data_IF_639053161398
#
_entry.id   IF_639053161398
#
_cell.length_a   1.000
_cell.length_b   1.000
_cell.length_c   1.000
_cell.angle_alpha   90.00
_cell.angle_beta   90.00
_cell.angle_gamma   90.00
#
_symmetry.space_group_name_H-M   'P 1'
#
loop_
_entity.id
_entity.type
_entity.pdbx_description
1 polymer ?
#
# COMPACT_ATOMS: atom_id res chain seq x y z
N UNK A 1 -3.87 18.62 2.76
CA UNK A 1 -2.56 18.47 3.23
C UNK A 1 -1.46 19.09 2.90
N UNK A 2 -0.28 19.62 3.27
CA UNK A 2 0.93 20.35 2.84
C UNK A 2 1.93 19.18 2.18
N UNK A 3 2.08 19.49 1.41
CA UNK A 3 2.62 18.20 0.41
C UNK A 3 4.31 18.51 0.36
N UNK A 4 5.08 17.78 0.20
CA UNK A 4 6.27 18.15 0.16
C UNK A 4 6.80 18.68 -1.43
N UNK A 5 6.03 18.93 -2.27
CA UNK A 5 5.99 19.60 -3.53
C UNK A 5 5.99 21.14 -2.76
N UNK A 6 5.82 21.96 -1.81
CA UNK A 6 5.11 22.98 -1.68
C UNK A 6 3.84 23.57 -1.85
N UNK A 7 2.94 22.46 -2.29
CA UNK A 7 1.81 22.95 -2.75
C UNK A 7 0.49 22.34 -1.44
N UNK A 8 -0.26 22.96 -1.03
CA UNK A 8 -1.81 22.28 -0.07
C UNK A 8 -2.94 21.71 -0.93
N UNK A 9 -3.01 20.47 -1.16
CA UNK A 9 -3.97 19.21 -1.68
C UNK A 9 -5.05 19.36 -0.81
N UNK A 10 -6.44 19.09 -1.69
CA UNK A 10 -7.44 18.51 -0.71
C UNK A 10 -7.38 17.99 -1.72
N UNK A 11 -7.57 16.75 -0.78
CA UNK A 11 -8.00 15.39 -1.37
C UNK A 11 -9.05 14.55 -0.69
N UNK A 12 -9.92 14.28 -1.90
CA UNK A 12 -11.15 13.63 -1.39
C UNK A 12 -10.76 11.86 -1.17
N UNK A 13 -10.80 11.82 0.21
CA UNK A 13 -10.69 10.21 0.62
C UNK A 13 -11.91 9.27 0.31
N UNK A 14 -12.81 9.50 -0.23
CA UNK A 14 -14.22 8.63 -0.35
C UNK A 14 -15.13 8.06 0.71
N UNK A 15 -15.33 6.98 0.76
CA UNK A 15 -15.61 6.72 2.12
C UNK A 15 -14.97 5.18 2.95
N UNK A 16 -13.28 6.13 2.43
CA UNK A 16 -12.33 5.38 3.39
C UNK A 16 -12.27 5.31 4.48
N UNK A 17 -12.61 4.75 5.34
CA UNK A 17 -12.51 4.87 7.17
C UNK A 17 -11.00 4.85 7.20
N UNK A 18 -10.06 4.92 6.79
CA UNK A 18 -8.59 4.92 7.05
C UNK A 18 -8.35 6.68 7.58
N UNK A 19 -9.07 7.62 7.50
CA UNK A 19 -8.61 8.70 8.36
C UNK A 19 -9.54 9.26 8.95
N UNK A 20 -9.94 8.22 10.12
CA UNK A 20 -11.07 8.76 11.23
C UNK A 20 -10.25 8.87 12.37
N UNK A 21 -8.93 8.47 12.43
CA UNK A 21 -8.07 8.22 13.27
C UNK A 21 -6.63 8.81 13.31
N UNK A 22 -6.81 9.80 12.19
CA UNK A 22 -5.18 10.25 11.99
C UNK A 22 -4.90 11.53 13.24
N UNK A 23 -3.90 11.46 13.68
CA UNK A 23 -3.93 13.07 14.41
C UNK A 23 -3.27 13.87 13.69
N UNK A 24 -3.57 15.00 13.74
CA UNK A 24 -3.57 16.65 13.52
C UNK A 24 -1.40 16.11 13.90
N UNK A 25 -1.47 17.21 12.36
CA UNK A 25 0.05 17.08 12.39
C UNK A 25 1.25 15.69 12.16
N UNK A 26 0.14 14.52 12.14
CA UNK A 26 0.99 13.18 11.39
C UNK A 26 1.58 13.67 10.20
N UNK A 27 2.59 12.44 9.63
CA UNK A 27 3.36 12.56 8.48
C UNK A 27 2.51 11.22 7.91
N UNK A 28 2.25 11.77 6.89
CA UNK A 28 1.35 10.96 5.90
C UNK A 28 1.83 10.42 4.56
N UNK A 29 1.94 9.57 3.42
CA UNK A 29 1.69 9.58 2.01
C UNK A 29 0.43 9.55 1.38
N UNK A 30 0.36 9.90 0.36
CA UNK A 30 -1.14 9.87 -0.49
C UNK A 30 -0.71 9.57 -1.51
N UNK A 31 -1.43 8.14 -2.02
CA UNK A 31 -0.90 7.82 -3.02
C UNK A 31 -2.51 7.17 -4.04
N UNK A 32 -2.35 7.72 -5.45
CA UNK A 32 -3.79 6.85 -5.77
C UNK A 32 -4.14 5.69 -5.87
N UNK A 33 -5.35 4.91 -5.62
CA UNK A 33 -5.33 3.70 -5.37
C UNK A 33 -4.80 3.03 -6.81
N UNK A 34 -4.59 1.83 -6.66
CA UNK A 34 -3.98 1.53 -8.25
C UNK A 34 -4.86 0.29 -8.94
N UNK A 35 -5.45 0.61 -9.80
CA UNK A 35 -6.38 -0.36 -10.71
C UNK A 35 -6.12 -1.58 -11.13
N UNK A 36 -4.58 -1.57 -11.31
CA UNK A 36 -4.35 -2.60 -11.76
C UNK A 36 -4.69 -4.44 -11.26
N UNK A 37 -4.53 -5.26 -11.82
CA UNK A 37 -4.77 -6.39 -11.34
C UNK A 37 -3.23 -6.97 -10.52
N UNK A 38 -3.63 -7.60 -9.56
CA UNK A 38 -1.88 -7.57 -8.44
C UNK A 38 -1.37 -9.01 -9.04
N UNK A 39 0.04 -8.91 -8.58
CA UNK A 39 0.35 -10.15 -8.48
C UNK A 39 -0.03 -11.48 -8.09
N UNK A 40 -0.84 -11.13 -6.99
CA UNK A 40 -1.56 -12.53 -6.61
C UNK A 40 -2.49 -13.08 -7.33
N UNK A 41 -3.32 -11.81 -8.60
CA UNK A 41 -4.22 -12.05 -9.13
C UNK A 41 -3.62 -13.09 -11.07
N UNK A 42 -2.71 -12.34 -10.95
CA UNK A 42 -1.76 -12.97 -12.23
C UNK A 42 -1.41 -14.22 -11.99
N UNK A 43 -1.18 -14.72 -10.95
CA UNK A 43 -0.72 -15.81 -10.41
C UNK A 43 -1.96 -17.13 -10.05
N UNK A 44 -3.35 -16.15 -10.04
CA UNK A 44 -4.34 -17.36 -10.19
C UNK A 44 -4.70 -17.62 -11.47
N UNK A 45 -4.62 -16.44 -12.47
CA UNK A 45 -4.64 -17.35 -13.59
C UNK A 45 -3.95 -17.72 -14.26
N UNK A 46 -2.83 -17.98 -14.19
CA UNK A 46 -1.44 -18.68 -14.64
C UNK A 46 -1.85 -19.85 -14.52
N UNK A 47 -1.97 -20.03 -12.93
CA UNK A 47 -2.12 -21.64 -12.46
C UNK A 47 -3.67 -21.84 -13.05
N UNK A 48 -4.37 -21.01 -12.77
CA UNK A 48 -5.35 -21.90 -13.70
C UNK A 48 -5.31 -22.22 -15.18
N UNK A 49 -4.84 -21.31 -15.84
CA UNK A 49 -4.24 -21.26 -17.26
C UNK A 49 -4.10 -22.89 -17.34
N UNK A 50 -2.92 -23.02 -16.92
CA UNK A 50 -2.28 -24.72 -16.67
C UNK A 50 -2.88 -25.97 -15.90
N UNK A 51 -4.23 -25.56 -15.65
CA UNK A 51 -5.36 -26.38 -14.65
C UNK A 51 -6.46 -26.65 -15.50
N UNK A 52 -7.07 -25.89 -16.32
CA UNK A 52 -8.18 -25.82 -17.12
C UNK A 52 -9.01 -25.18 -16.81
N UNK A 53 -8.73 -23.83 -16.37
CA UNK A 53 -9.28 -22.98 -15.83
C UNK A 53 -9.78 -23.17 -14.25
N UNK A 54 -9.33 -23.73 -13.64
CA UNK A 54 -9.70 -24.43 -12.38
C UNK A 54 -8.19 -23.94 -11.41
N UNK A 55 -8.67 -23.18 -9.83
CA UNK A 55 -7.53 -23.13 -9.18
C UNK A 55 -8.49 -23.61 -7.65
N UNK A 56 -7.40 -23.83 -6.97
CA UNK A 56 -7.00 -24.33 -5.58
C UNK A 56 -5.75 -24.59 -5.07
N UNK A 57 -5.62 -25.07 -3.65
CA UNK A 57 -4.67 -24.35 -3.17
C UNK A 57 -3.94 -25.91 -3.42
N UNK A 58 -4.35 -27.12 -2.99
CA UNK A 58 -3.54 -28.04 -4.08
C UNK A 58 -2.82 -27.78 -5.39
N UNK A 59 -3.71 -27.26 -6.31
CA UNK A 59 -3.17 -27.45 -7.68
C UNK A 59 -1.94 -25.86 -7.27
N UNK A 60 -1.83 -24.64 -6.52
CA UNK A 60 -1.41 -24.12 -6.36
C UNK A 60 -0.03 -24.84 -6.00
N UNK A 61 0.04 -25.47 -4.78
CA UNK A 61 1.19 -25.92 -4.48
C UNK A 61 2.15 -27.01 -5.62
N UNK A 62 1.03 -27.37 -6.15
CA UNK A 62 1.33 -28.53 -7.30
C UNK A 62 2.25 -28.09 -7.99
N UNK A 63 1.86 -26.63 -8.45
CA UNK A 63 2.40 -25.75 -9.64
C UNK A 63 3.91 -25.18 -9.05
N UNK A 64 3.60 -24.27 -7.75
CA UNK A 64 5.02 -23.71 -7.20
C UNK A 64 5.24 -24.54 -6.03
N UNK A 65 5.98 -25.74 -6.02
CA UNK A 65 6.37 -26.39 -4.85
C UNK A 65 7.16 -25.58 -3.24
N UNK A 66 7.83 -24.35 -4.11
CA UNK A 66 8.28 -23.83 -3.00
C UNK A 66 7.35 -22.93 -2.03
N UNK A 67 6.03 -22.61 -2.64
CA UNK A 67 4.51 -22.35 -2.19
C UNK A 67 4.72 -22.90 -0.67
N UNK A 68 4.21 -22.02 0.58
CA UNK A 68 3.76 -22.80 1.45
C UNK A 68 1.70 -22.69 1.54
N UNK A 69 0.96 -23.18 1.90
CA UNK A 69 -0.66 -23.73 1.76
C UNK A 69 -0.62 -22.03 2.31
N UNK A 70 -0.10 -21.59 3.64
CA UNK A 70 -0.97 -20.35 3.90
C UNK A 70 -0.55 -18.66 2.98
N UNK A 71 0.28 -19.15 2.13
CA UNK A 71 0.54 -18.51 0.96
C UNK A 71 -0.48 -18.66 -0.26
N UNK A 72 -0.96 -19.94 -0.48
CA UNK A 72 -2.21 -20.24 -1.71
C UNK A 72 -3.32 -19.68 -0.97
N UNK A 73 -3.51 -19.86 0.82
CA UNK A 73 -4.92 -19.37 1.07
C UNK A 73 -5.00 -18.36 1.22
N UNK A 74 -3.59 -16.98 0.64
CA UNK A 74 -4.25 -15.86 0.25
C UNK A 74 -5.21 -15.30 -1.19
N UNK A 75 -4.27 -16.54 -1.91
CA UNK A 75 -5.02 -16.20 -3.20
C UNK A 75 -6.67 -16.71 -3.13
N UNK A 76 -7.22 -17.64 -2.00
CA UNK A 76 -8.50 -17.97 -1.73
C UNK A 76 -9.12 -16.91 -1.17
N UNK A 77 -8.79 -16.09 -0.33
CA UNK A 77 -9.16 -14.53 0.54
C UNK A 77 -9.21 -13.81 -0.61
N UNK A 78 -8.36 -13.69 -1.60
CA UNK A 78 -8.80 -12.41 -2.79
C UNK A 78 -9.67 -12.79 -4.21
N UNK A 79 -9.78 -14.09 -4.16
CA UNK A 79 -10.93 -15.04 -4.86
C UNK A 79 -12.51 -14.41 -4.39
N UNK A 80 -12.51 -14.72 -2.90
CA UNK A 80 -13.42 -14.47 -2.06
C UNK A 80 -14.05 -12.91 -2.12
N UNK A 81 -12.86 -12.25 -1.59
CA UNK A 81 -13.29 -10.64 -1.75
C UNK A 81 -13.84 -10.22 -3.03
N UNK A 82 -13.16 -10.47 -4.20
CA UNK A 82 -13.89 -10.46 -5.63
C UNK A 82 -14.88 -10.65 -5.80
N UNK A 83 -15.61 -11.78 -5.48
CA UNK A 83 -16.71 -12.50 -5.59
C UNK A 83 -17.68 -12.21 -4.84
N UNK A 84 -17.51 -12.04 -3.55
CA UNK A 84 -18.20 -10.75 -2.86
C UNK A 84 -18.92 -9.61 -3.70
N UNK A 85 -18.14 -8.99 -4.09
CA UNK A 85 -17.86 -7.73 -4.66
C UNK A 85 -18.61 -7.85 -5.83
N UNK A 86 -18.13 -8.90 -6.67
CA UNK A 86 -18.90 -9.11 -8.61
C UNK A 86 -19.74 -9.64 -8.64
N UNK A 87 -19.78 -10.74 -8.11
CA UNK A 87 -19.93 -11.86 -8.40
C UNK A 87 -19.92 -12.67 -9.35
N UNK A 88 -18.46 -12.08 -10.26
CA UNK A 88 -17.58 -12.66 -11.06
C UNK A 88 -16.95 -13.72 -11.37
N UNK A 89 -16.93 -14.54 -10.05
CA UNK A 89 -15.67 -15.60 -9.86
C UNK A 89 -16.76 -16.96 -9.01
N UNK A 90 -16.77 -18.42 -9.89
CA UNK A 90 -17.86 -19.13 -9.55
C UNK A 90 -16.50 -20.10 -8.72
N UNK A 91 -17.23 -20.79 -7.45
CA UNK A 91 -17.06 -21.54 -6.60
C UNK A 91 -17.54 -23.00 -6.50
N UNK A 92 -16.82 -24.01 -7.01
CA UNK A 92 -17.22 -25.35 -6.96
C UNK A 92 -17.72 -25.58 -5.23
N UNK A 93 -18.87 -26.37 -5.35
CA UNK A 93 -19.07 -27.12 -3.85
C UNK A 93 -18.17 -27.94 -3.34
N UNK A 94 -16.95 -28.43 -4.06
CA UNK A 94 -15.65 -29.00 -3.75
C UNK A 94 -14.54 -28.12 -2.93
N UNK A 95 -14.55 -26.99 -3.72
CA UNK A 95 -13.67 -25.96 -3.25
C UNK A 95 -13.10 -25.35 -4.19
N UNK A 96 -13.06 -25.65 -5.45
CA UNK A 96 -12.71 -25.46 -6.83
C UNK A 96 -13.21 -24.14 -7.28
N UNK A 97 -11.88 -23.29 -7.59
CA UNK A 97 -12.85 -21.87 -8.47
C UNK A 97 -12.26 -22.09 -9.73
N UNK A 98 -13.69 -21.28 -10.39
CA UNK A 98 -13.59 -21.55 -11.74
C UNK A 98 -13.60 -20.03 -12.28
N UNK A 99 -11.62 -20.06 -12.96
CA UNK A 99 -11.46 -18.76 -13.25
C UNK A 99 -11.52 -18.57 -14.49
N UNK A 100 -12.47 -17.53 -15.10
CA UNK A 100 -12.75 -17.52 -16.58
C UNK A 100 -11.54 -16.91 -17.20
N UNK A 101 -11.28 -16.77 -18.80
CA UNK A 101 -10.07 -16.39 -19.35
C UNK A 101 -9.99 -14.75 -19.27
N UNK A 102 -11.25 -14.06 -18.88
CA UNK A 102 -10.92 -12.68 -19.00
C UNK A 102 -10.87 -12.24 -17.39
N UNK A 103 -10.68 -13.02 -16.46
CA UNK A 103 -10.42 -13.03 -15.26
C UNK A 103 -9.72 -11.81 -14.74
N UNK A 104 -8.52 -11.27 -15.23
CA UNK A 104 -7.60 -9.96 -14.81
C UNK A 104 -8.73 -9.13 -15.41
N UNK A 105 -9.30 -8.76 -16.39
CA UNK A 105 -10.47 -7.88 -16.84
C UNK A 105 -11.39 -7.84 -15.62
N UNK A 106 -11.85 -8.76 -15.80
CA UNK A 106 -12.50 -8.55 -13.77
C UNK A 106 -11.92 -8.27 -12.58
N UNK A 107 -10.92 -8.54 -12.34
CA UNK A 107 -10.20 -8.00 -11.55
C UNK A 107 -9.75 -6.25 -11.55
N UNK A 108 -9.60 -5.89 -12.51
CA UNK A 108 -9.06 -4.57 -12.97
C UNK A 108 -10.41 -3.62 -12.94
N UNK A 109 -11.64 -4.08 -13.38
CA UNK A 109 -13.12 -3.50 -12.89
C UNK A 109 -13.51 -3.44 -11.76
N UNK A 110 -13.19 -4.67 -10.80
CA UNK A 110 -12.95 -4.70 -9.68
C UNK A 110 -12.33 -3.51 -8.63
N UNK A 111 -11.28 -3.53 -9.15
CA UNK A 111 -9.98 -2.52 -8.65
C UNK A 111 -10.43 -1.40 -8.87
N UNK A 112 -11.15 -0.94 -10.02
CA UNK A 112 -11.61 0.46 -10.37
C UNK A 112 -12.45 0.83 -10.15
N UNK A 113 -13.67 -0.43 -9.48
CA UNK A 113 -14.76 0.11 -8.80
C UNK A 113 -14.19 0.65 -7.47
N UNK A 114 -13.23 -0.05 -6.87
CA UNK A 114 -13.07 0.02 -5.59
C UNK A 114 -12.17 1.39 -5.51
N UNK A 115 -11.35 1.88 -6.15
CA UNK A 115 -10.80 3.30 -6.78
C UNK A 115 -11.89 4.61 -6.95
N UNK A 116 -12.85 4.48 -7.43
CA UNK A 116 -14.36 5.20 -7.43
C UNK A 116 -14.71 5.50 -6.30
N UNK A 117 -14.96 4.56 -4.79
CA UNK A 117 -15.01 4.52 -3.20
C UNK A 117 -14.22 5.17 -2.81
N UNK A 118 -13.38 4.75 -3.21
CA UNK A 118 -11.59 5.46 -1.91
C UNK A 118 -10.51 5.58 -3.45
N UNK A 119 -10.69 6.66 -3.69
CA UNK A 119 -9.36 6.83 -5.22
C UNK A 119 -7.90 7.00 -4.28
N UNK A 120 -7.67 7.24 -3.04
CA UNK A 120 -6.71 7.24 -2.54
C UNK A 120 -6.45 6.44 -1.71
N UNK A 121 -5.11 6.03 -1.25
CA UNK A 121 -4.35 5.19 0.21
C UNK A 121 -3.49 5.92 1.13
N UNK A 122 -4.09 6.80 2.16
CA UNK A 122 -3.20 7.20 2.97
C UNK A 122 -2.17 6.50 3.89
N UNK A 123 -1.43 6.64 3.94
CA UNK A 123 0.04 5.76 5.02
C UNK A 123 0.55 6.42 5.78
N UNK A 124 0.24 6.20 6.78
CA UNK A 124 0.87 6.87 8.44
C UNK A 124 2.28 6.74 8.04
N UNK A 125 3.08 7.50 8.13
CA UNK A 125 4.14 7.24 8.11
C UNK A 125 5.13 7.99 9.49
N UNK A 126 4.27 8.48 10.54
CA UNK A 126 4.37 9.10 11.62
C UNK A 126 3.16 9.36 12.17
N UNK A 127 2.59 9.34 13.03
CA UNK A 127 1.90 9.90 13.92
C UNK A 127 2.33 11.36 14.80
N UNK A 128 3.51 11.66 14.93
CA UNK A 128 4.57 12.30 15.45
C UNK A 128 4.49 13.64 14.88
N UNK A 129 3.97 14.68 14.98
CA UNK A 129 4.34 16.18 14.30
C UNK A 129 5.85 16.20 14.23
N UNK A 130 6.12 16.95 12.87
CA UNK A 130 7.56 17.23 12.31
C UNK A 130 8.36 17.65 13.07
N UNK A 131 7.95 18.35 13.99
CA UNK A 131 9.03 19.67 15.21
C UNK A 131 9.12 18.80 15.65
N UNK A 132 8.26 18.15 16.39
CA UNK A 132 8.49 17.30 17.75
C UNK A 132 9.52 15.90 17.14
N UNK A 133 10.13 15.58 16.26
CA UNK A 133 10.57 14.16 15.04
C UNK A 133 12.08 15.11 16.03
N UNK A 134 12.30 16.58 15.56
CA UNK A 134 13.84 16.56 15.87
C UNK A 134 14.21 16.57 16.67
N UNK A 135 13.30 16.67 17.95
CA UNK A 135 14.58 16.41 19.49
C UNK A 135 14.22 15.18 20.23
N UNK A 136 13.16 14.12 19.15
CA UNK A 136 13.02 12.80 19.55
C UNK A 136 13.90 12.32 19.94
N UNK A 137 13.90 11.66 21.16
CA UNK A 137 14.99 10.26 21.86
C UNK A 137 14.49 9.01 21.23
N UNK A 138 15.05 8.88 19.68
CA UNK A 138 14.92 7.67 19.16
C UNK A 138 14.52 7.81 18.07
N UNK A 139 14.05 6.63 17.31
CA UNK A 139 13.97 6.75 15.63
C UNK A 139 12.93 7.22 15.14
N UNK A 140 13.13 8.39 14.32
CA UNK A 140 11.69 9.16 13.52
C UNK A 140 11.59 9.08 11.97
N UNK A 141 10.78 9.43 11.53
CA UNK A 141 10.85 9.30 10.11
C UNK A 141 11.54 10.16 9.67
N UNK A 142 12.07 11.43 10.19
CA UNK A 142 13.29 12.14 9.61
C UNK A 142 14.22 11.47 9.22
N UNK A 143 14.82 10.59 10.48
CA UNK A 143 16.10 9.78 10.18
C UNK A 143 15.46 8.71 9.18
N UNK A 144 14.79 8.27 8.68
CA UNK A 144 14.19 6.89 7.71
C UNK A 144 14.39 7.63 6.46
N UNK A 145 13.86 9.10 6.10
CA UNK A 145 14.10 9.73 4.64
C UNK A 145 15.57 10.22 4.61
N UNK A 146 16.35 10.30 5.74
CA UNK A 146 18.06 10.78 5.69
C UNK A 146 19.07 9.47 5.27
N UNK A 147 18.24 8.32 5.49
CA UNK A 147 19.08 7.16 4.86
C UNK A 147 18.45 6.47 3.80
N UNK A 148 17.39 6.73 3.30
CA UNK A 148 17.05 6.12 1.99
C UNK A 148 17.48 6.24 1.07
N UNK A 149 17.41 5.24 0.46
CA UNK A 149 17.83 4.84 -1.19
C UNK A 149 17.90 5.89 -1.93
N UNK A 150 16.10 5.97 -1.77
CA UNK A 150 15.53 7.28 -2.73
C UNK A 150 14.89 8.27 -1.64
N UNK A 151 15.63 8.61 -1.27
CA UNK A 151 14.31 9.96 -0.53
C UNK A 151 13.54 10.51 -1.05
N UNK A 152 12.60 11.49 -0.14
CA UNK A 152 11.20 12.47 -1.27
C UNK A 152 12.17 13.35 -1.27
N UNK A 153 11.48 14.24 -2.99
CA UNK A 153 11.68 14.84 -3.52
C UNK A 153 11.11 16.22 -2.93
N UNK A 154 12.28 16.58 -1.94
CA UNK A 154 12.02 18.14 -0.99
C UNK A 154 12.02 19.27 -2.61
N UNK A 155 10.68 20.28 -2.35
CA UNK A 155 10.85 21.47 -3.07
C UNK A 155 11.31 22.34 -1.96
N UNK A 156 11.53 23.40 -2.67
CA UNK A 156 12.12 24.75 -2.08
C UNK A 156 11.19 25.23 -0.86
N UNK A 157 9.74 25.73 -0.83
CA UNK A 157 8.80 26.38 -0.51
C UNK A 157 7.72 25.14 0.60
N UNK A 158 7.01 25.76 1.17
CA UNK A 158 6.03 25.74 2.09
C UNK A 158 6.67 24.00 2.81
N UNK A 159 5.72 22.96 2.98
CA UNK A 159 6.05 21.49 4.40
C UNK A 159 7.71 21.38 3.24
N UNK A 160 8.10 21.11 2.00
CA UNK A 160 9.36 20.66 1.83
C UNK A 160 10.42 20.97 1.72
N UNK A 161 10.08 22.66 2.48
CA UNK A 161 11.34 23.41 3.38
C UNK A 161 11.24 23.22 4.34
N UNK A 162 10.42 22.96 5.05
CA UNK A 162 9.83 22.54 6.25
C UNK A 162 10.41 21.23 6.78
N UNK A 163 10.88 20.17 6.18
CA UNK A 163 11.38 18.93 6.00
C UNK A 163 12.28 18.98 5.96
N UNK A 164 12.85 19.55 5.14
CA UNK A 164 14.45 20.01 4.66
C UNK A 164 15.31 20.55 6.06
N UNK A 165 14.20 21.61 6.75
CA UNK A 165 14.56 22.52 7.78
C UNK A 165 14.93 21.60 9.19
N UNK A 166 13.78 20.59 9.07
CA UNK A 166 13.66 19.76 10.27
C UNK A 166 14.52 18.58 10.17
N UNK A 167 15.02 18.51 9.04
CA UNK A 167 16.30 16.96 8.49
C UNK A 167 17.32 17.75 9.15
N UNK A 168 17.98 19.05 8.38
CA UNK A 168 18.83 19.48 9.45
C UNK A 168 19.34 19.97 10.70
N UNK A 169 17.97 20.44 11.19
CA UNK A 169 18.34 20.58 12.90
C UNK A 169 18.16 19.04 13.43
N UNK A 170 17.69 18.11 12.92
CA UNK A 170 17.89 16.47 13.17
C UNK A 170 19.01 16.12 13.75
N UNK A 171 19.90 16.78 12.59
CA UNK A 171 21.17 16.09 11.88
C UNK A 171 22.16 16.91 13.03
N UNK A 172 22.07 18.29 13.32
CA UNK A 172 22.61 18.72 14.32
C UNK A 172 22.45 18.12 16.00
N UNK A 173 21.28 18.20 16.23
CA UNK A 173 20.20 16.99 17.04
C UNK A 173 21.56 16.06 17.66
N UNK A 174 21.30 14.65 16.55
CA UNK A 174 21.80 13.93 16.57
C UNK A 174 23.42 13.47 16.96
N UNK A 175 23.91 14.85 16.42
CA UNK A 175 25.53 14.68 16.66
C UNK A 175 25.85 15.51 18.02
N UNK A 176 24.82 16.44 18.70
CA UNK A 176 25.17 16.89 19.93
C UNK A 176 24.93 15.76 20.92
N UNK A 177 23.64 14.65 19.92
CA UNK A 177 23.99 13.28 21.15
C UNK A 177 24.66 12.46 21.18
N UNK A 178 25.83 12.76 20.57
CA UNK A 178 26.57 11.13 20.18
C UNK A 178 26.08 9.96 19.50
N UNK A 179 25.15 10.96 18.91
CA UNK A 179 24.33 9.71 18.15
C UNK A 179 24.70 9.72 16.18
N UNK A 180 25.04 10.25 15.78
CA UNK A 180 25.63 10.31 14.64
C UNK A 180 26.94 11.77 14.55
N UNK A 181 27.58 11.80 13.46
CA UNK A 181 29.13 11.92 13.41
C UNK A 181 29.29 12.53 11.75
#
# INVERSE_FOLDING_TARGET
VDAVDGKSHWIDIGRGEAMETMPNGCIVRVAPRNTEPRQVDRTIAEIAAAHGGRYDVDMHLKHDPSATESFARTHVRRLEAIRRATGGVEREPNGTWLIAPDHLDRVANYEGQRARAEPVVADKLSSMALERQVSFNGATWLDRELVADRPEPLHGSGFGRDVREAQARRRQWLIAQGLAH
#
